data_IF_825492555554
#
_entry.id   IF_825492555554
#
_cell.length_a   1.000
_cell.length_b   1.000
_cell.length_c   1.000
_cell.angle_alpha   90.00
_cell.angle_beta   90.00
_cell.angle_gamma   90.00
#
_symmetry.space_group_name_H-M   'P 1'
#
loop_
_entity.id
_entity.type
_entity.pdbx_description
1 polymer ?
#
# COMPACT_ATOMS: atom_id res chain seq x y z
N UNK A 1 2.85 -8.74 24.76
CA UNK A 1 2.81 -6.89 25.28
C UNK A 1 1.78 -6.61 24.64
N UNK A 2 0.40 -5.60 25.42
CA UNK A 2 -0.56 -5.03 25.00
C UNK A 2 -0.57 -4.12 24.25
N UNK A 3 -0.78 -3.63 23.44
CA UNK A 3 -1.28 -2.45 22.77
C UNK A 3 -2.08 -1.69 23.50
N UNK A 4 -1.38 -0.29 24.13
CA UNK A 4 -2.20 0.86 24.52
C UNK A 4 -2.84 1.76 23.59
N UNK A 5 -4.19 2.34 23.26
CA UNK A 5 -5.02 3.20 22.48
C UNK A 5 -5.45 3.79 23.32
N UNK A 6 -5.03 5.44 22.99
CA UNK A 6 -5.48 6.72 23.41
C UNK A 6 -5.83 7.49 22.36
N UNK A 7 -5.72 9.01 22.69
CA UNK A 7 -5.72 10.46 22.00
C UNK A 7 -4.54 11.28 22.57
N UNK A 8 -4.18 11.74 21.90
CA UNK A 8 -3.55 13.13 22.16
C UNK A 8 -4.95 14.36 22.48
N UNK A 9 -4.35 15.39 22.85
CA UNK A 9 -5.23 16.48 23.29
C UNK A 9 -5.63 17.06 21.68
N UNK A 10 -5.31 17.33 20.55
CA UNK A 10 -5.81 17.61 19.71
C UNK A 10 -6.59 15.77 18.83
N UNK A 11 -7.14 14.97 19.75
CA UNK A 11 -7.96 14.10 18.62
C UNK A 11 -7.01 13.23 17.92
N UNK A 12 -5.95 13.23 17.59
CA UNK A 12 -5.28 12.35 17.04
C UNK A 12 -5.26 10.73 17.85
N UNK A 13 -5.31 9.87 17.76
CA UNK A 13 -5.46 8.42 17.81
C UNK A 13 -3.84 8.16 17.95
N UNK A 14 -3.57 7.51 19.00
CA UNK A 14 -2.29 6.97 19.43
C UNK A 14 -2.37 5.65 19.94
N UNK A 15 -1.21 4.38 19.00
CA UNK A 15 -1.13 3.19 19.68
C UNK A 15 0.01 3.70 20.14
N UNK A 16 0.53 3.20 21.55
CA UNK A 16 1.92 2.97 21.99
C UNK A 16 1.77 1.42 22.17
N UNK A 17 3.35 0.80 21.73
CA UNK A 17 3.56 -0.88 22.71
C UNK A 17 4.75 -0.81 22.96
N UNK A 18 5.13 -0.68 23.93
CA UNK A 18 6.54 -1.16 24.54
C UNK A 18 6.94 -2.27 24.51
N UNK A 19 7.97 -2.39 23.84
CA UNK A 19 9.18 -3.52 23.77
C UNK A 19 10.50 -3.25 24.10
N UNK A 20 10.79 -3.60 25.00
CA UNK A 20 12.01 -3.36 26.15
C UNK A 20 13.09 -4.62 25.27
N UNK A 21 12.92 -5.19 24.36
CA UNK A 21 14.01 -6.29 23.69
C UNK A 21 14.45 -5.96 22.93
N UNK A 22 14.41 -4.47 22.52
CA UNK A 22 15.91 -3.95 21.77
C UNK A 22 15.69 -2.06 21.98
N UNK A 23 16.97 -1.82 22.05
CA UNK A 23 17.02 -0.32 22.30
C UNK A 23 16.57 0.74 20.90
N UNK A 24 16.06 0.26 20.40
CA UNK A 24 15.14 1.17 19.40
C UNK A 24 13.74 0.98 19.52
N UNK A 25 13.74 2.67 18.82
CA UNK A 25 12.11 3.30 18.74
C UNK A 25 12.01 3.46 17.37
N UNK A 26 10.74 2.94 17.35
CA UNK A 26 9.65 2.95 15.85
C UNK A 26 8.65 4.00 15.76
N UNK A 27 8.46 5.01 14.77
CA UNK A 27 7.66 5.84 15.27
C UNK A 27 6.92 6.40 13.90
N UNK A 28 5.67 6.22 13.90
CA UNK A 28 5.02 6.77 12.67
C UNK A 28 3.55 7.62 12.68
N UNK A 29 3.78 8.96 11.59
CA UNK A 29 2.36 9.44 12.01
C UNK A 29 2.06 9.60 10.41
N UNK A 30 0.72 9.14 10.32
CA UNK A 30 -0.11 9.18 9.27
C UNK A 30 -0.91 9.65 8.95
N UNK A 31 -1.50 10.49 7.60
CA UNK A 31 -2.35 11.18 7.48
C UNK A 31 -2.92 10.93 6.41
N UNK A 32 -4.48 10.98 6.71
CA UNK A 32 -5.50 9.82 5.53
C UNK A 32 -5.73 11.24 4.36
N UNK A 33 -5.74 10.60 3.32
CA UNK A 33 -5.63 11.53 2.21
C UNK A 33 -7.38 11.18 1.72
N UNK A 34 -8.22 12.80 1.88
CA UNK A 34 -9.61 12.97 1.86
C UNK A 34 -9.85 13.77 0.55
N UNK A 35 -9.04 14.17 -0.14
CA UNK A 35 -9.73 14.71 -1.44
C UNK A 35 -9.41 14.50 -2.58
N UNK A 36 -10.86 13.93 -3.45
CA UNK A 36 -10.79 13.13 -4.51
C UNK A 36 -10.59 14.08 -5.78
N UNK A 37 -10.66 14.99 -5.71
CA UNK A 37 -9.96 16.38 -6.56
C UNK A 37 -8.54 16.65 -6.92
N UNK A 38 -8.05 15.68 -5.77
CA UNK A 38 -6.61 16.18 -6.07
C UNK A 38 -5.94 16.19 -7.35
N UNK A 39 -5.10 16.62 -7.66
CA UNK A 39 -4.21 16.52 -9.01
C UNK A 39 -3.35 15.28 -8.71
N UNK A 40 -3.06 14.76 -10.00
CA UNK A 40 -2.30 13.48 -10.10
C UNK A 40 -0.97 13.54 -10.21
N UNK A 41 -0.28 13.41 -8.96
CA UNK A 41 1.64 13.72 -8.80
C UNK A 41 1.42 14.43 -7.92
N UNK A 42 0.74 15.62 -7.19
CA UNK A 42 0.64 16.28 -6.34
C UNK A 42 1.59 15.89 -4.74
N UNK A 43 1.12 14.35 -4.50
CA UNK A 43 1.62 14.05 -3.39
C UNK A 43 2.71 13.42 -3.80
N UNK A 44 2.66 13.13 -4.58
CA UNK A 44 4.16 12.30 -4.71
C UNK A 44 5.60 13.23 -5.31
N UNK A 45 4.78 14.56 -5.38
CA UNK A 45 6.24 15.40 -5.29
C UNK A 45 5.53 16.07 -3.72
N UNK A 46 4.80 16.11 -3.28
CA UNK A 46 4.65 16.77 -1.74
C UNK A 46 5.78 15.70 -0.77
N UNK A 47 5.37 14.36 -0.95
CA UNK A 47 6.39 13.46 -0.09
C UNK A 47 7.61 13.56 -0.07
N UNK A 48 8.40 13.89 -1.44
CA UNK A 48 10.27 13.92 -1.71
C UNK A 48 10.40 15.47 -1.45
N UNK A 49 9.53 16.57 -1.08
CA UNK A 49 10.47 18.01 -0.93
C UNK A 49 10.26 17.93 0.43
N UNK A 50 9.44 16.69 1.56
CA UNK A 50 10.34 17.31 3.04
C UNK A 50 11.46 17.12 3.43
N UNK A 51 12.25 16.58 2.51
CA UNK A 51 14.00 16.14 3.11
C UNK A 51 14.44 17.77 2.52
N UNK A 52 14.09 18.67 1.54
CA UNK A 52 14.96 19.38 0.98
C UNK A 52 14.48 21.13 1.32
N UNK A 53 14.33 20.52 2.86
CA UNK A 53 14.44 22.13 3.89
C UNK A 53 13.21 22.29 4.36
N UNK A 54 13.79 22.96 5.92
CA UNK A 54 12.42 23.53 6.46
C UNK A 54 12.89 25.00 6.66
N UNK A 55 11.76 25.76 7.77
CA UNK A 55 11.98 26.60 7.80
C UNK A 55 13.56 27.26 8.93
N UNK A 56 13.81 26.21 9.78
CA UNK A 56 14.90 26.38 10.50
C UNK A 56 16.01 25.34 10.25
N UNK A 57 15.98 24.31 8.99
CA UNK A 57 17.15 23.62 8.53
C UNK A 57 17.62 23.53 6.83
N UNK A 58 18.49 23.59 6.51
CA UNK A 58 18.42 23.41 4.99
C UNK A 58 18.41 21.84 4.60
N UNK A 59 18.41 21.14 4.06
CA UNK A 59 18.54 20.02 3.01
C UNK A 59 20.04 18.97 3.76
N UNK A 60 20.68 19.91 3.32
CA UNK A 60 21.90 19.21 4.17
C UNK A 60 21.84 19.45 5.66
N UNK A 61 21.73 20.34 6.97
CA UNK A 61 21.64 20.01 7.93
C UNK A 61 20.53 18.95 8.36
N UNK A 62 19.46 18.29 7.12
CA UNK A 62 18.47 17.84 7.89
C UNK A 62 19.34 16.40 7.44
N UNK A 63 19.89 15.97 6.93
CA UNK A 63 20.68 14.88 6.33
C UNK A 63 22.07 15.13 7.23
N UNK A 64 22.75 15.74 7.82
CA UNK A 64 23.87 15.26 8.48
C UNK A 64 23.43 15.36 10.21
N UNK A 65 22.49 15.95 10.52
CA UNK A 65 21.65 15.78 11.80
C UNK A 65 21.21 14.11 12.34
N UNK A 66 20.29 13.32 10.96
CA UNK A 66 19.98 12.59 10.50
C UNK A 66 21.22 11.16 10.81
N UNK A 67 21.95 11.69 9.52
CA UNK A 67 22.95 10.52 9.84
C UNK A 67 23.66 10.62 10.87
N UNK A 68 23.99 11.70 12.05
CA UNK A 68 24.93 12.04 12.71
C UNK A 68 24.52 11.15 14.17
N UNK A 69 22.93 11.09 14.62
CA UNK A 69 21.91 9.86 15.27
C UNK A 69 21.78 8.64 14.83
N UNK A 70 22.39 8.49 13.61
CA UNK A 70 21.95 7.05 13.03
C UNK A 70 19.95 7.30 12.84
N UNK A 71 19.70 7.97 12.54
CA UNK A 71 17.75 8.33 12.65
C UNK A 71 17.49 8.26 11.31
N UNK A 72 16.85 6.56 11.21
CA UNK A 72 16.33 7.20 9.71
C UNK A 72 15.21 7.21 9.65
N UNK A 73 14.99 8.08 8.74
CA UNK A 73 13.44 9.07 8.37
C UNK A 73 13.02 8.76 6.94
N UNK A 74 11.82 8.55 6.80
CA UNK A 74 10.98 8.80 5.45
C UNK A 74 9.70 9.30 5.34
N UNK A 75 9.63 9.66 4.52
CA UNK A 75 7.70 10.21 4.27
C UNK A 75 7.54 9.12 2.66
N UNK A 76 5.97 8.91 2.65
CA UNK A 76 5.73 8.26 1.74
C UNK A 76 4.48 8.39 1.37
N UNK A 77 3.90 8.27 -0.02
CA UNK A 77 2.71 7.98 -0.53
C UNK A 77 2.26 7.00 -0.29
N UNK A 78 1.07 6.65 0.44
CA UNK A 78 -0.01 4.95 -0.05
C UNK A 78 -0.86 5.64 -0.65
N UNK A 79 -1.84 4.97 -1.42
CA UNK A 79 -2.99 4.96 -1.84
C UNK A 79 -4.10 5.97 -1.39
N UNK A 80 -4.12 5.68 0.14
CA UNK A 80 -4.95 6.45 1.01
C UNK A 80 -4.44 6.96 2.23
N UNK A 81 -3.25 7.24 2.29
CA UNK A 81 -2.40 8.24 3.28
C UNK A 81 -1.07 8.81 2.92
N UNK A 82 -0.89 9.72 3.42
CA UNK A 82 0.84 10.20 3.83
C UNK A 82 1.66 9.53 4.99
N UNK A 83 2.59 8.52 4.56
CA UNK A 83 3.02 8.20 6.19
C UNK A 83 4.29 8.72 6.15
N UNK A 84 4.76 9.27 7.64
CA UNK A 84 5.60 9.54 7.93
C UNK A 84 6.58 8.81 9.02
N UNK A 85 7.89 8.33 8.83
CA UNK A 85 8.26 7.31 9.76
C UNK A 85 9.22 8.00 10.29
N UNK A 86 10.17 7.42 11.81
CA UNK A 86 11.96 7.39 12.09
C UNK A 86 12.05 6.40 12.91
N UNK A 87 12.61 6.15 12.62
CA UNK A 87 13.69 4.73 13.99
C UNK A 87 14.70 5.34 13.88
N UNK A 88 15.01 5.34 15.33
CA UNK A 88 16.47 5.80 15.76
C UNK A 88 16.64 4.97 17.52
N UNK A 89 17.69 5.47 18.36
CA UNK A 89 17.95 4.93 19.25
C UNK A 89 16.95 4.87 20.33
N UNK A 90 16.70 4.41 21.61
CA UNK A 90 15.70 5.27 22.57
C UNK A 90 16.10 6.53 23.16
N UNK A 91 17.32 6.72 23.47
CA UNK A 91 18.54 7.62 23.53
C UNK A 91 18.37 9.09 23.15
N UNK A 92 17.71 8.51 21.96
CA UNK A 92 18.05 9.86 20.87
C UNK A 92 16.56 10.39 20.63
N UNK A 93 16.05 9.39 20.80
CA UNK A 93 14.13 9.69 20.65
C UNK A 93 13.61 11.43 20.80
N UNK A 94 14.49 11.83 21.57
CA UNK A 94 13.49 13.05 21.90
C UNK A 94 14.43 14.44 20.83
N UNK A 95 15.71 13.93 20.17
CA UNK A 95 16.43 14.47 19.39
C UNK A 95 15.52 14.09 18.05
N UNK A 96 15.42 12.92 17.63
CA UNK A 96 14.70 12.46 16.46
C UNK A 96 12.86 13.56 16.19
N UNK A 97 12.78 13.01 17.57
CA UNK A 97 11.31 14.00 17.41
C UNK A 97 11.31 15.57 17.55
N UNK A 98 12.09 16.37 17.49
CA UNK A 98 12.44 17.15 17.64
C UNK A 98 12.79 18.05 15.61
N UNK A 99 13.36 16.92 15.48
CA UNK A 99 13.68 17.38 13.91
C UNK A 99 12.63 16.55 13.13
N UNK A 100 11.94 15.63 13.35
CA UNK A 100 10.53 15.34 12.81
C UNK A 100 9.28 16.10 12.75
N UNK A 101 9.26 17.12 14.35
CA UNK A 101 8.06 18.12 14.17
C UNK A 101 8.70 19.29 13.54
N UNK A 102 9.73 19.73 13.21
CA UNK A 102 10.59 20.80 12.62
C UNK A 102 9.97 20.68 10.53
N UNK A 103 10.14 19.12 10.47
CA UNK A 103 10.39 18.69 9.00
C UNK A 103 8.10 18.46 9.10
N UNK A 104 7.47 18.01 10.37
CA UNK A 104 6.41 18.19 9.52
C UNK A 104 5.72 19.42 9.59
N UNK A 105 5.87 20.27 10.68
CA UNK A 105 5.14 21.93 11.03
C UNK A 105 5.44 22.65 9.62
N UNK A 106 7.13 23.03 9.71
CA UNK A 106 8.19 23.96 9.19
C UNK A 106 8.60 23.91 7.46
N UNK A 107 8.01 22.58 6.95
CA UNK A 107 8.91 22.28 5.81
C UNK A 107 8.56 23.33 4.54
N UNK A 108 9.61 23.69 3.67
CA UNK A 108 8.95 25.19 2.77
C UNK A 108 8.65 24.92 1.63
N UNK A 109 8.98 23.04 1.24
CA UNK A 109 8.65 22.68 -0.15
C UNK A 109 9.44 23.62 -0.84
N UNK A 110 10.75 24.48 -0.73
CA UNK A 110 11.84 24.67 -2.14
C UNK A 110 12.72 23.11 -2.89
N UNK A 111 13.22 23.30 -3.81
CA UNK A 111 13.92 22.89 -4.81
C UNK A 111 12.29 22.15 -5.58
N UNK A 112 11.20 22.82 -5.66
CA UNK A 112 10.38 21.86 -6.41
C UNK A 112 10.57 21.78 -7.75
N UNK A 113 11.24 22.20 -8.93
CA UNK A 113 11.57 22.51 -10.22
C UNK A 113 12.52 21.02 -9.91
N UNK A 114 13.45 20.96 -9.12
CA UNK A 114 14.70 19.92 -9.03
C UNK A 114 13.73 18.23 -8.79
N UNK A 115 12.82 18.48 -7.79
CA UNK A 115 12.52 17.14 -7.43
C UNK A 115 11.27 16.72 -8.52
N UNK A 116 10.63 17.96 -9.24
CA UNK A 116 10.15 17.34 -10.44
C UNK A 116 10.65 16.70 -11.66
N UNK A 117 11.48 17.30 -11.78
CA UNK A 117 12.56 17.16 -13.14
C UNK A 117 13.14 15.61 -12.56
N UNK A 118 13.78 15.73 -10.90
CA UNK A 118 13.87 13.66 -11.00
C UNK A 118 13.08 12.61 -11.10
N UNK A 119 11.58 13.63 -10.40
CA UNK A 119 10.47 12.54 -10.69
C UNK A 119 10.19 11.63 -12.27
N UNK A 120 10.38 12.96 -12.97
CA UNK A 120 10.09 13.22 -14.64
C UNK A 120 10.68 12.31 -14.73
N UNK A 121 12.20 11.75 -14.51
CA UNK A 121 12.89 11.04 -15.21
C UNK A 121 13.19 9.76 -14.27
N UNK A 122 12.63 9.64 -12.90
CA UNK A 122 12.40 7.99 -12.58
C UNK A 122 10.98 7.79 -12.99
N UNK A 123 10.35 7.86 -13.64
CA UNK A 123 8.98 8.02 -13.80
C UNK A 123 9.24 6.97 -15.20
N UNK A 124 9.72 7.81 -15.80
CA UNK A 124 10.05 7.83 -17.66
C UNK A 124 11.21 6.45 -17.65
N UNK A 125 12.32 6.25 -16.53
CA UNK A 125 12.88 4.92 -16.63
C UNK A 125 12.69 4.12 -15.69
N UNK A 126 11.32 4.02 -15.05
CA UNK A 126 10.51 3.12 -14.70
C UNK A 126 9.51 2.65 -16.09
N UNK A 127 8.61 3.25 -16.57
CA UNK A 127 8.39 3.16 -17.62
C UNK A 127 8.74 2.31 -18.76
N UNK A 128 10.04 1.98 -18.69
CA UNK A 128 10.88 1.67 -19.45
C UNK A 128 11.26 0.54 -19.42
N UNK A 129 10.20 -0.23 -18.06
CA UNK A 129 10.02 -1.86 -18.03
C UNK A 129 8.80 -2.52 -18.56
N UNK A 130 8.90 -3.39 -18.85
CA UNK A 130 7.44 -4.12 -19.66
C UNK A 130 6.88 -4.44 -18.99
N UNK A 131 7.34 -4.69 -17.52
CA UNK A 131 6.30 -5.05 -16.31
C UNK A 131 6.42 -3.98 -15.69
N UNK A 132 6.22 -2.74 -15.34
CA UNK A 132 5.96 -1.65 -14.67
C UNK A 132 4.89 -1.08 -15.97
N UNK A 133 4.97 -0.78 -17.05
CA UNK A 133 4.81 -1.16 -17.83
C UNK A 133 3.02 -1.11 -18.18
N UNK A 134 2.80 -2.42 -17.90
CA UNK A 134 1.62 -3.38 -17.74
C UNK A 134 1.22 -2.97 -16.96
N UNK A 135 1.73 -3.40 -15.64
CA UNK A 135 0.98 -2.84 -14.31
C UNK A 135 0.51 -1.36 -14.34
N UNK A 136 1.33 -0.46 -15.15
CA UNK A 136 0.39 1.04 -15.01
C UNK A 136 -0.58 1.15 -15.64
N UNK A 137 -0.71 0.30 -17.14
CA UNK A 137 -1.74 0.42 -17.78
C UNK A 137 -2.98 -0.27 -17.27
N UNK A 138 -2.94 -1.29 -16.63
CA UNK A 138 -3.70 -2.36 -15.87
C UNK A 138 -4.31 -1.51 -14.43
N UNK A 139 -3.57 -0.84 -13.73
CA UNK A 139 -3.49 0.09 -12.68
C UNK A 139 -4.96 1.48 -13.33
N UNK A 140 -4.03 1.91 -14.54
CA UNK A 140 -5.03 3.43 -15.25
C UNK A 140 -6.59 2.83 -15.15
N UNK A 141 -6.56 1.49 -16.03
CA UNK A 141 -7.80 1.18 -16.51
C UNK A 141 -9.25 0.80 -15.57
N UNK A 142 -8.08 0.01 -14.58
CA UNK A 142 -8.99 -0.81 -13.51
C UNK A 142 -9.81 0.54 -12.40
N UNK A 143 -8.53 1.66 -12.35
CA UNK A 143 -9.16 2.49 -11.26
C UNK A 143 -9.65 4.09 -12.38
N UNK A 144 -10.10 3.69 -13.54
CA UNK A 144 -10.72 5.09 -14.35
C UNK A 144 -11.74 5.86 -13.93
N UNK A 145 -11.00 7.18 -14.05
CA UNK A 145 -11.94 8.18 -13.01
C UNK A 145 -11.84 8.39 -11.60
N UNK A 146 -10.58 7.74 -11.20
CA UNK A 146 -10.89 7.47 -9.74
C UNK A 146 -9.54 7.44 -9.28
N UNK A 147 -8.97 8.41 -8.12
CA UNK A 147 -7.35 8.66 -7.78
C UNK A 147 -6.45 7.44 -7.40
N UNK A 148 -7.06 6.15 -7.77
CA UNK A 148 -6.34 5.16 -7.31
C UNK A 148 -5.96 4.72 -9.14
N UNK A 149 -6.14 5.33 -9.75
CA UNK A 149 -5.94 5.58 -11.47
C UNK A 149 -4.58 6.43 -11.61
N UNK A 150 -4.50 7.33 -10.65
CA UNK A 150 -3.18 7.93 -10.99
C UNK A 150 -1.84 7.11 -10.93
N UNK A 151 -1.54 6.94 -11.91
CA UNK A 151 -0.44 5.75 -12.15
C UNK A 151 0.27 6.83 -12.99
N UNK A 152 1.94 5.91 -13.23
CA UNK A 152 2.87 6.88 -13.48
C UNK A 152 2.61 7.36 -14.87
N UNK A 153 2.09 7.24 -15.75
CA UNK A 153 1.96 7.57 -17.12
C UNK A 153 0.44 8.63 -16.60
N UNK A 154 -0.26 8.62 -15.73
CA UNK A 154 -1.02 9.68 -15.40
C UNK A 154 -0.30 11.25 -14.79
N UNK A 155 0.81 10.53 -13.69
CA UNK A 155 1.04 11.29 -13.01
C UNK A 155 2.26 12.08 -14.32
N UNK A 156 3.04 11.62 -15.09
CA UNK A 156 3.99 12.11 -15.86
C UNK A 156 2.95 13.33 -16.92
N UNK A 157 1.96 13.06 -17.67
CA UNK A 157 1.00 13.73 -18.68
C UNK A 157 0.88 15.18 -17.72
N UNK A 158 0.61 15.01 -16.21
CA UNK A 158 0.17 15.91 -15.52
C UNK A 158 1.14 17.15 -14.99
N UNK A 159 2.47 15.76 -14.72
CA UNK A 159 3.39 16.70 -14.01
C UNK A 159 3.47 18.12 -13.98
N UNK A 160 3.87 18.53 -15.50
CA UNK A 160 4.34 19.81 -15.96
C UNK A 160 3.27 21.05 -15.91
N UNK A 161 2.20 20.51 -15.09
CA UNK A 161 1.00 21.51 -15.17
C UNK A 161 0.81 21.90 -13.62
N UNK A 162 2.02 20.87 -12.72
CA UNK A 162 1.84 21.07 -11.37
C UNK A 162 2.89 22.63 -10.74
N UNK A 163 2.01 23.43 -9.70
CA UNK A 163 3.41 24.47 -9.12
C UNK A 163 3.45 23.90 -8.11
N UNK A 164 4.49 25.05 -7.33
CA UNK A 164 4.68 24.68 -5.79
C UNK A 164 3.61 24.75 -4.65
N UNK A 165 2.90 25.81 -5.31
CA UNK A 165 1.57 26.57 -4.84
C UNK A 165 0.66 25.20 -4.60
N UNK A 166 0.61 24.39 -5.37
CA UNK A 166 -0.33 23.21 -5.22
C UNK A 166 0.05 22.40 -4.35
N UNK A 167 1.34 21.87 -4.27
CA UNK A 167 1.83 21.18 -2.92
C UNK A 167 1.70 21.72 -1.86
N UNK A 168 1.67 23.06 -1.21
CA UNK A 168 1.29 23.84 -0.42
C UNK A 168 0.31 24.07 -0.08
N UNK A 169 -0.84 23.99 -1.00
CA UNK A 169 -2.36 24.01 -0.92
C UNK A 169 -2.93 22.23 -0.03
N UNK A 170 -2.22 21.81 -1.08
CA UNK A 170 -2.31 19.93 -0.78
C UNK A 170 -1.95 19.25 0.65
N UNK A 171 -0.52 20.35 1.11
CA UNK A 171 -0.15 19.78 2.29
C UNK A 171 -1.11 20.16 2.90
N UNK A 172 -1.34 21.79 3.36
CA UNK A 172 -2.62 22.67 4.11
C UNK A 172 -3.75 21.98 4.01
N UNK A 173 -4.15 21.44 3.57
CA UNK A 173 -5.66 20.47 3.14
C UNK A 173 -5.28 19.55 4.02
N UNK A 174 -4.06 18.27 3.72
CA UNK A 174 -3.99 17.14 4.46
C UNK A 174 -3.65 17.76 6.23
N UNK A 175 -2.87 18.62 6.26
CA UNK A 175 -2.98 19.00 8.24
C UNK A 175 -4.26 19.24 8.57
N UNK A 176 -5.11 19.85 7.95
CA UNK A 176 -6.53 20.23 8.34
C UNK A 176 -7.44 19.82 8.40
N UNK A 177 -7.56 18.33 7.67
CA UNK A 177 -9.07 17.98 7.17
C UNK A 177 -8.77 16.24 7.37
N UNK A 178 -7.36 15.51 7.89
CA UNK A 178 -7.02 14.57 7.71
C UNK A 178 -7.50 13.67 8.63
N UNK A 179 -8.15 12.43 8.87
CA UNK A 179 -8.02 11.72 9.92
C UNK A 179 -6.33 11.54 10.01
N UNK A 180 -5.94 11.67 11.44
CA UNK A 180 -4.36 11.23 12.01
C UNK A 180 -4.23 10.13 13.07
N UNK A 181 -2.85 9.71 12.74
CA UNK A 181 -3.09 8.15 13.61
C UNK A 181 -1.41 8.21 13.70
N UNK A 182 -1.05 8.34 15.16
CA UNK A 182 0.68 7.58 15.44
C UNK A 182 0.66 6.39 16.07
N UNK A 183 1.67 6.22 16.01
CA UNK A 183 1.99 4.56 16.41
C UNK A 183 3.58 4.79 16.67
N UNK A 184 3.38 4.16 18.19
CA UNK A 184 5.39 4.23 18.82
C UNK A 184 5.31 2.63 19.50
N UNK A 185 6.17 2.27 18.63
CA UNK A 185 6.75 0.64 19.44
C UNK A 185 8.73 0.82 20.22
N UNK A 186 8.85 0.62 21.09
CA UNK A 186 10.13 1.13 21.73
C UNK A 186 9.81 1.24 23.20
N UNK A 187 11.08 1.01 24.05
CA UNK A 187 11.54 0.71 25.42
C UNK A 187 11.75 2.09 25.77
N UNK A 188 10.64 2.90 25.58
CA UNK A 188 10.62 4.28 26.58
C UNK A 188 9.14 4.25 27.14
N UNK A 189 9.14 5.05 28.54
CA UNK A 189 7.51 4.92 29.38
C UNK A 189 6.58 5.81 28.69
N UNK A 190 5.09 5.52 28.61
CA UNK A 190 4.10 5.41 28.29
C UNK A 190 3.74 7.12 28.52
N UNK A 191 4.14 7.74 29.18
CA UNK A 191 3.78 9.05 29.94
C UNK A 191 4.68 9.82 29.68
N UNK A 192 5.72 9.42 29.34
CA UNK A 192 6.79 10.37 28.71
C UNK A 192 6.54 10.39 27.60
N UNK A 193 6.39 9.88 26.53
CA UNK A 193 6.46 9.78 25.26
C UNK A 193 4.76 10.68 24.89
N UNK A 194 3.72 10.01 25.64
CA UNK A 194 2.71 11.19 25.42
C UNK A 194 2.38 11.83 26.10
N UNK A 195 3.36 12.30 26.55
CA UNK A 195 3.60 14.17 27.21
C UNK A 195 4.84 14.42 25.85
N UNK A 196 5.69 14.30 25.49
CA UNK A 196 6.43 14.77 24.56
C UNK A 196 5.37 14.81 23.35
N UNK A 197 4.45 13.97 22.92
CA UNK A 197 3.83 14.01 21.99
C UNK A 197 3.16 15.40 21.80
N UNK A 198 2.24 15.17 22.97
CA UNK A 198 1.08 16.21 22.91
C UNK A 198 1.76 17.67 23.23
N UNK A 199 2.80 17.57 23.57
CA UNK A 199 4.04 18.98 23.47
C UNK A 199 4.24 19.26 21.82
N UNK A 200 4.50 18.39 21.47
CA UNK A 200 5.56 18.57 19.85
C UNK A 200 4.09 18.84 18.36
N UNK A 201 2.67 17.97 19.06
CA UNK A 201 2.13 17.77 17.85
C UNK A 201 0.88 18.52 18.35
N UNK A 202 0.38 18.11 19.80
CA UNK A 202 -1.13 18.67 19.73
C UNK A 202 -1.61 19.64 19.57
N UNK A 203 -0.39 20.92 18.73
CA UNK A 203 -1.17 21.62 18.62
C UNK A 203 -1.46 22.25 17.02
N UNK A 204 -1.08 20.62 16.12
CA UNK A 204 -1.75 20.50 14.92
C UNK A 204 -3.37 20.48 14.69
N UNK A 205 -3.78 20.84 13.63
CA UNK A 205 -5.28 20.83 13.29
C UNK A 205 -6.08 19.58 14.36
N UNK A 206 -7.07 19.54 14.79
CA UNK A 206 -7.08 18.53 15.29
C UNK A 206 -7.51 17.03 13.90
N UNK A 207 -7.31 15.94 14.94
CA UNK A 207 -7.73 14.90 13.70
C UNK A 207 -9.18 14.76 13.72
N UNK A 208 -10.02 14.11 12.43
CA UNK A 208 -10.88 14.21 12.63
C UNK A 208 -10.95 12.51 13.00
N UNK A 209 -12.79 12.91 13.35
CA UNK A 209 -13.04 11.41 14.19
C UNK A 209 -13.42 10.29 13.04
N UNK A 210 -13.69 10.84 11.73
CA UNK A 210 -14.35 9.64 11.32
C UNK A 210 -13.95 10.10 9.58
N UNK A 211 -13.54 8.93 9.04
CA UNK A 211 -13.10 9.12 7.64
C UNK A 211 -14.09 9.04 6.60
N UNK A 212 -13.97 10.28 5.55
CA UNK A 212 -14.74 11.17 5.00
C UNK A 212 -15.51 9.74 3.55
N UNK A 213 -16.86 9.98 3.88
CA UNK A 213 -17.58 8.57 2.62
C UNK A 213 -17.20 9.37 1.52
N UNK A 214 -16.07 8.86 0.69
CA UNK A 214 -15.76 8.96 -0.75
C UNK A 214 -16.48 7.99 -1.86
N UNK A 215 -16.70 8.07 -3.26
CA UNK A 215 -16.96 7.50 -4.09
C UNK A 215 -16.04 6.56 -4.33
N UNK A 216 -16.71 5.15 -4.11
CA UNK A 216 -15.62 3.92 -4.77
C UNK A 216 -15.42 3.97 -6.31
N UNK A 217 -14.10 3.32 -6.54
CA UNK A 217 -14.05 2.81 -7.64
C UNK A 217 -15.05 2.07 -8.04
N UNK A 218 -15.65 1.93 -9.54
CA UNK A 218 -16.40 1.18 -10.19
C UNK A 218 -15.84 0.56 -11.74
N UNK A 219 -15.97 -0.78 -11.97
CA UNK A 219 -16.03 -1.19 -13.53
C UNK A 219 -17.44 -1.94 -13.91
N UNK A 220 -17.92 -0.90 -14.31
CA UNK A 220 -19.12 -1.44 -14.90
C UNK A 220 -19.31 -2.18 -16.44
N UNK A 221 -18.64 -2.58 -16.76
CA UNK A 221 -18.19 -3.26 -17.80
C UNK A 221 -16.42 -4.19 -18.27
N UNK A 222 -16.43 -4.94 -19.45
CA UNK A 222 -15.01 -5.56 -18.77
C UNK A 222 -14.12 -4.78 -19.97
N UNK A 223 -12.96 -4.72 -19.60
CA UNK A 223 -11.69 -3.97 -20.77
C UNK A 223 -10.78 -4.89 -21.34
N UNK A 224 -10.63 -4.74 -22.07
CA UNK A 224 -9.63 -5.53 -22.58
C UNK A 224 -8.53 -4.38 -23.72
N UNK A 225 -7.31 -4.30 -23.28
CA UNK A 225 -5.96 -3.34 -23.36
C UNK A 225 -4.80 -4.28 -23.84
N UNK A 226 -4.93 -3.42 -25.44
CA UNK A 226 -3.30 -4.58 -25.86
C UNK A 226 -2.52 -3.24 -25.61
N UNK A 227 -0.85 -3.50 -25.15
CA UNK A 227 -0.08 -2.07 -25.15
C UNK A 227 0.96 -3.16 -26.03
N UNK A 228 1.12 -2.39 -27.17
CA UNK A 228 2.35 -2.56 -28.31
C UNK A 228 3.64 -2.26 -27.75
N UNK A 229 4.43 -2.72 -27.63
CA UNK A 229 5.83 -2.51 -27.73
C UNK A 229 7.02 -3.47 -28.38
N UNK A 230 7.38 -2.54 -29.70
CA UNK A 230 8.35 -3.27 -30.57
C UNK A 230 9.66 -4.40 -29.83
N UNK A 231 10.03 -5.03 -30.10
CA UNK A 231 11.36 -5.95 -29.41
C UNK A 231 11.21 -6.72 -28.12
N UNK A 232 9.97 -6.83 -27.99
CA UNK A 232 9.38 -7.61 -26.38
C UNK A 232 10.65 -9.01 -27.01
N UNK A 233 11.12 -10.08 -26.00
CA UNK A 233 11.43 -10.85 -26.12
C UNK A 233 10.08 -11.61 -25.39
N UNK A 234 9.56 -11.32 -24.38
CA UNK A 234 8.22 -11.58 -23.41
C UNK A 234 7.04 -10.59 -23.76
N UNK A 235 5.92 -11.49 -24.10
CA UNK A 235 4.38 -11.08 -23.62
C UNK A 235 4.12 -10.91 -22.13
N UNK A 236 3.29 -9.91 -21.65
CA UNK A 236 2.69 -9.58 -20.37
C UNK A 236 1.53 -9.68 -20.15
N UNK A 237 0.70 -10.72 -19.67
CA UNK A 237 -0.73 -10.51 -19.80
C UNK A 237 -0.68 -10.57 -17.74
N UNK A 238 -2.04 -9.16 -17.88
CA UNK A 238 -2.45 -9.01 -16.72
C UNK A 238 -3.94 -8.95 -16.10
N UNK A 239 -4.76 -9.65 -15.67
CA UNK A 239 -6.28 -10.28 -15.57
C UNK A 239 -6.46 -9.34 -14.65
N UNK A 240 -7.76 -8.98 -14.24
CA UNK A 240 -8.14 -8.95 -12.81
C UNK A 240 -9.52 -8.08 -12.51
N UNK A 241 -10.14 -8.17 -11.20
CA UNK A 241 -11.18 -7.90 -11.07
C UNK A 241 -11.47 -6.94 -10.16
N UNK A 242 -12.40 -6.26 -9.54
CA UNK A 242 -12.80 -5.36 -8.12
C UNK A 242 -13.23 -6.48 -7.62
N UNK A 243 -12.56 -6.12 -6.50
CA UNK A 243 -13.43 -7.27 -4.78
C UNK A 243 -13.60 -6.74 -3.76
N UNK A 244 -13.83 -7.49 -2.66
CA UNK A 244 -14.64 -6.45 -1.59
C UNK A 244 -12.72 -6.46 -0.81
N UNK A 245 -12.94 -4.95 0.22
CA UNK A 245 -12.07 -4.39 0.99
C UNK A 245 -11.79 -5.29 2.06
N UNK A 246 -11.12 -4.71 2.81
CA UNK A 246 -10.20 -5.45 4.23
C UNK A 246 -11.38 -5.52 5.09
N UNK A 247 -12.21 -4.67 4.90
CA UNK A 247 -13.68 -4.48 5.90
C UNK A 247 -14.61 -5.35 5.39
N UNK A 248 -14.63 -5.76 3.90
CA UNK A 248 -15.53 -7.21 3.83
C UNK A 248 -15.70 -8.28 4.44
N UNK A 249 -17.11 -8.82 4.75
CA UNK A 249 -17.03 -10.20 5.39
C UNK A 249 -16.41 -11.22 3.99
N UNK A 250 -16.05 -11.02 2.72
CA UNK A 250 -15.56 -12.09 1.69
C UNK A 250 -13.90 -11.63 2.56
N UNK A 251 -13.45 -10.86 2.98
CA UNK A 251 -12.10 -10.74 2.41
C UNK A 251 -10.94 -11.40 3.35
N UNK A 252 -11.39 -12.70 4.42
CA UNK A 252 -10.83 -14.03 4.76
C UNK A 252 -10.96 -15.04 3.57
N UNK A 253 -11.78 -15.11 3.02
CA UNK A 253 -12.17 -16.21 2.18
C UNK A 253 -10.75 -15.74 0.33
N UNK A 254 -11.24 -14.32 0.50
CA UNK A 254 -10.29 -13.64 -1.00
C UNK A 254 -9.02 -13.65 -0.80
N UNK A 255 -8.26 -13.65 0.44
CA UNK A 255 -7.04 -13.53 0.91
C UNK A 255 -6.36 -14.82 0.82
N UNK A 256 -7.19 -15.99 1.77
CA UNK A 256 -7.10 -17.56 0.63
C UNK A 256 -6.81 -17.61 -0.15
N UNK A 257 -8.42 -17.31 -1.17
CA UNK A 257 -8.31 -17.95 -2.73
C UNK A 257 -7.05 -17.05 -3.25
N UNK A 258 -6.45 -15.71 -3.22
CA UNK A 258 -5.27 -15.83 -3.41
C UNK A 258 -3.98 -16.41 -2.83
N UNK A 259 -4.03 -17.08 -1.75
CA UNK A 259 -2.59 -18.07 -1.62
C UNK A 259 -2.76 -18.90 -2.33
N UNK A 260 -3.62 -19.65 -2.74
CA UNK A 260 -4.11 -21.14 -3.04
C UNK A 260 -4.32 -20.62 -4.92
N UNK A 261 -4.19 -19.93 -5.20
CA UNK A 261 -4.27 -19.29 -6.51
C UNK A 261 -3.10 -18.82 -7.34
N UNK A 262 -2.28 -18.19 -6.56
CA UNK A 262 -1.36 -17.55 -6.98
C UNK A 262 -0.16 -16.76 -6.11
N UNK A 263 -0.67 -16.66 -4.88
CA UNK A 263 0.73 -15.82 -3.84
C UNK A 263 1.73 -17.17 -2.87
N UNK A 264 1.12 -17.94 -2.79
CA UNK A 264 1.81 -19.23 -2.35
C UNK A 264 3.13 -19.49 -2.88
N UNK A 265 3.36 -19.27 -4.01
CA UNK A 265 4.84 -19.63 -4.58
C UNK A 265 4.79 -21.11 -5.74
N UNK A 266 5.71 -21.37 -5.38
CA UNK A 266 5.80 -22.57 -5.89
C UNK A 266 4.65 -23.74 -6.25
N UNK A 267 3.98 -23.69 -4.87
CA UNK A 267 2.40 -24.78 -4.63
C UNK A 267 1.20 -24.13 -4.79
N UNK A 268 1.25 -22.65 -5.70
CA UNK A 268 0.05 -22.56 -6.02
C UNK A 268 -0.34 -22.94 -7.11
N UNK A 269 -1.81 -23.17 -7.50
CA UNK A 269 -2.32 -23.88 -8.81
C UNK A 269 -1.67 -22.92 -9.80
N UNK A 270 -1.62 -21.68 -10.31
CA UNK A 270 -1.04 -20.78 -11.33
C UNK A 270 0.34 -21.45 -11.76
N UNK A 271 1.32 -21.75 -10.39
CA UNK A 271 2.37 -22.26 -10.61
C UNK A 271 2.81 -23.43 -11.20
N UNK A 272 1.61 -24.43 -10.67
CA UNK A 272 2.05 -25.85 -10.76
C UNK A 272 1.00 -26.20 -11.86
N UNK A 273 0.07 -25.55 -12.46
CA UNK A 273 -0.53 -25.94 -14.07
C UNK A 273 0.24 -25.42 -14.96
N UNK A 274 0.72 -23.85 -15.60
CA UNK A 274 0.94 -23.16 -16.23
C UNK A 274 2.32 -23.27 -16.36
N UNK A 275 3.48 -22.94 -15.46
CA UNK A 275 4.80 -23.26 -15.09
C UNK A 275 5.29 -24.41 -14.97
N UNK A 276 4.66 -25.13 -14.27
CA UNK A 276 5.52 -26.44 -13.44
C UNK A 276 5.20 -27.42 -14.86
N UNK A 277 3.88 -27.82 -14.96
CA UNK A 277 3.44 -28.84 -16.29
C UNK A 277 3.33 -28.45 -17.81
N UNK A 278 2.64 -26.82 -17.88
CA UNK A 278 2.94 -26.59 -19.14
C UNK A 278 4.33 -25.44 -19.74
N UNK A 279 4.72 -25.14 -18.86
CA UNK A 279 6.09 -24.62 -19.28
C UNK A 279 6.39 -23.03 -20.20
N UNK A 280 5.02 -22.83 -19.91
CA UNK A 280 4.30 -21.35 -20.14
C UNK A 280 5.71 -20.16 -19.55
N UNK A 281 5.53 -19.98 -18.32
CA UNK A 281 6.37 -19.11 -18.20
C UNK A 281 7.44 -19.23 -17.03
N UNK A 282 8.37 -18.03 -16.56
CA UNK A 282 9.18 -18.05 -15.39
C UNK A 282 8.23 -17.39 -14.14
N UNK A 283 7.74 -16.42 -14.52
CA UNK A 283 6.67 -15.97 -13.63
C UNK A 283 5.19 -15.97 -14.11
N UNK A 284 4.29 -17.11 -12.81
CA UNK A 284 3.41 -16.78 -12.79
C UNK A 284 2.95 -16.76 -11.70
N UNK A 285 1.62 -15.61 -11.08
CA UNK A 285 1.44 -15.06 -9.65
C UNK A 285 -0.07 -14.58 -9.73
N UNK A 286 -1.31 -14.86 -8.64
CA UNK A 286 -1.79 -13.25 -8.77
C UNK A 286 -1.67 -12.82 -7.34
N UNK A 287 -2.31 -11.92 -6.83
CA UNK A 287 -1.75 -10.27 -5.82
C UNK A 287 -3.58 -10.16 -5.76
N UNK A 288 -3.31 -9.51 -4.31
CA UNK A 288 -4.49 -9.36 -3.68
C UNK A 288 -3.86 -7.92 -2.80
N UNK A 289 -4.50 -6.76 -4.10
CA UNK A 289 -4.17 -5.35 -3.49
C UNK A 289 -5.60 -4.55 -2.74
N UNK A 290 -5.53 -4.44 -1.74
CA UNK A 290 -6.03 -3.62 -0.44
C UNK A 290 -6.50 -2.31 -0.48
N UNK A 291 -7.10 -1.22 -0.83
CA UNK A 291 -6.97 -0.18 -0.39
C UNK A 291 -8.22 0.26 0.32
N UNK A 292 -8.83 1.34 1.18
CA UNK A 292 -9.72 1.50 1.81
C UNK A 292 -10.86 1.46 1.24
N UNK A 293 -10.63 2.09 0.10
CA UNK A 293 -12.45 2.81 -0.59
C UNK A 293 -12.44 0.96 -1.58
N UNK A 294 -11.53 0.30 -2.07
CA UNK A 294 -11.39 -0.43 -3.07
C UNK A 294 -10.55 -1.35 -2.81
N UNK A 295 -10.65 -2.93 -3.51
CA UNK A 295 -9.30 -3.80 -3.99
C UNK A 295 -9.32 -4.54 -4.90
N UNK A 296 -8.76 -4.77 -5.65
CA UNK A 296 -8.43 -5.80 -6.60
C UNK A 296 -7.91 -6.82 -6.45
N UNK A 297 -8.37 -8.03 -7.45
CA UNK A 297 -7.30 -9.03 -7.53
C UNK A 297 -6.76 -9.31 -8.85
N UNK A 298 -6.12 -9.80 -9.35
CA UNK A 298 -5.34 -9.82 -10.39
C UNK A 298 -4.40 -11.46 -10.19
N UNK A 299 -4.10 -11.38 -11.77
CA UNK A 299 -3.00 -12.51 -12.44
C UNK A 299 -2.98 -11.96 -13.46
N UNK A 300 -1.18 -12.35 -12.86
CA UNK A 300 -0.30 -12.24 -14.21
C UNK A 300 1.11 -12.94 -14.32
N UNK A 301 0.73 -13.13 -15.63
CA UNK A 301 2.09 -13.70 -16.77
C UNK A 301 2.89 -13.48 -17.43
N UNK A 302 4.13 -13.65 -17.08
CA UNK A 302 5.14 -13.49 -18.67
C UNK A 302 5.50 -14.61 -18.90
N UNK A 303 4.99 -14.75 -20.56
CA UNK A 303 5.45 -15.78 -21.55
C UNK A 303 6.27 -15.82 -22.80
N UNK A 304 6.06 -16.20 -23.74
CA UNK A 304 6.30 -15.88 -24.74
C UNK A 304 5.39 -15.77 -25.51
N UNK A 305 5.57 -14.65 -27.15
CA UNK A 305 4.19 -14.33 -27.41
C UNK A 305 3.42 -15.10 -27.96
N UNK A 306 4.06 -15.98 -28.58
CA UNK A 306 3.19 -17.02 -29.14
C UNK A 306 1.94 -18.17 -28.06
N UNK A 307 2.29 -17.56 -26.86
CA UNK A 307 1.50 -18.75 -25.83
C UNK A 307 0.76 -17.60 -25.20
N UNK A 308 0.14 -16.54 -25.90
CA UNK A 308 -0.51 -15.66 -24.95
C UNK A 308 -2.02 -16.65 -24.71
N UNK A 309 -2.39 -17.00 -25.93
CA UNK A 309 -3.89 -17.38 -25.68
C UNK A 309 -4.21 -18.50 -24.77
N UNK A 310 -2.81 -19.40 -24.88
CA UNK A 310 -2.87 -20.40 -24.14
C UNK A 310 -2.46 -20.03 -23.10
N UNK A 311 -1.65 -19.39 -22.42
CA UNK A 311 -2.07 -18.65 -20.88
C UNK A 311 -3.04 -18.43 -20.56
N UNK A 312 -3.85 -17.25 -21.54
CA UNK A 312 -5.55 -16.93 -20.76
C UNK A 312 -6.39 -18.05 -20.78
N UNK A 313 -5.98 -19.13 -21.49
CA UNK A 313 -6.96 -20.13 -21.87
C UNK A 313 -6.99 -21.08 -20.35
N UNK A 314 -5.67 -21.29 -19.93
CA UNK A 314 -4.60 -21.27 -18.49
C UNK A 314 -5.49 -20.40 -17.43
N UNK A 315 -5.65 -19.34 -17.27
CA UNK A 315 -5.99 -18.68 -16.50
C UNK A 315 -7.99 -19.28 -16.31
N UNK A 316 -8.26 -19.15 -17.23
CA UNK A 316 -9.86 -19.70 -17.23
C UNK A 316 -9.80 -21.00 -16.74
N UNK A 317 -9.00 -21.82 -17.04
CA UNK A 317 -9.14 -23.11 -16.45
C UNK A 317 -8.98 -23.55 -15.46
N UNK A 318 -8.30 -22.71 -14.63
CA UNK A 318 -7.71 -22.73 -13.08
C UNK A 318 -8.72 -21.73 -12.48
N UNK A 319 -9.41 -20.87 -13.00
CA UNK A 319 -10.78 -20.26 -12.48
C UNK A 319 -11.84 -20.79 -12.43
N UNK A 320 -12.08 -21.27 -13.19
CA UNK A 320 -13.40 -22.19 -13.65
C UNK A 320 -13.07 -23.70 -12.42
N UNK A 321 -11.95 -24.24 -12.14
CA UNK A 321 -11.77 -25.12 -11.53
C UNK A 321 -12.30 -24.68 -9.98
N UNK A 322 -11.77 -23.60 -9.37
CA UNK A 322 -11.92 -23.06 -7.90
C UNK A 322 -13.24 -22.47 -8.19
N UNK A 323 -14.16 -22.27 -8.91
CA UNK A 323 -15.70 -22.16 -9.29
C UNK A 323 -16.68 -23.48 -9.30
N UNK A 324 -16.27 -24.17 -9.62
CA UNK A 324 -17.06 -25.58 -9.68
C UNK A 324 -16.18 -26.69 -9.15
N UNK A 325 -15.32 -26.63 -8.09
CA UNK A 325 -14.67 -27.88 -7.62
C UNK A 325 -14.23 -27.34 -6.13
N UNK A 326 -14.64 -27.52 -4.70
CA UNK A 326 -14.58 -27.03 -3.44
C UNK A 326 -12.62 -27.58 -3.51
N UNK A 327 -12.13 -26.51 -2.86
CA UNK A 327 -10.53 -26.51 -2.56
C UNK A 327 -10.50 -27.65 -1.29
N UNK A 328 -9.49 -28.38 -1.45
CA UNK A 328 -9.02 -29.65 -0.31
C UNK A 328 -8.89 -29.19 0.95
N UNK A 329 -9.17 -29.94 2.04
CA UNK A 329 -8.47 -29.25 3.08
C UNK A 329 -7.19 -29.55 3.38
N UNK A 330 -6.70 -30.18 2.88
CA UNK A 330 -5.24 -29.89 2.88
C UNK A 330 -4.67 -28.43 2.00
N UNK A 331 -5.06 -28.30 1.33
CA UNK A 331 -4.69 -26.90 0.30
C UNK A 331 -5.44 -25.96 1.21
N UNK A 332 -6.68 -25.71 1.86
CA UNK A 332 -7.12 -24.93 2.41
C UNK A 332 -5.63 -24.39 4.01
N UNK A 333 -5.56 -25.87 4.77
CA UNK A 333 -4.96 -25.87 6.02
C UNK A 333 -3.23 -25.14 5.41
N UNK A 334 -2.82 -25.48 4.39
CA UNK A 334 -1.42 -24.91 3.39
C UNK A 334 -1.81 -23.25 3.45
N UNK A 335 -2.36 -22.83 3.07
CA UNK A 335 -2.71 -21.49 2.77
C UNK A 335 -3.14 -20.80 3.53
N UNK A 336 -4.01 -20.95 5.11
CA UNK A 336 -3.65 -20.36 6.36
C UNK A 336 -2.55 -20.46 6.78
N UNK A 337 -1.55 -21.62 6.78
CA UNK A 337 -0.62 -21.86 7.38
C UNK A 337 0.47 -20.64 6.92
N UNK A 338 0.31 -20.48 5.53
CA UNK A 338 0.80 -19.58 4.76
C UNK A 338 0.90 -17.80 5.27
N UNK A 339 -0.32 -17.61 5.56
CA UNK A 339 -0.95 -16.66 5.75
C UNK A 339 -0.07 -15.98 7.21
N UNK A 340 -0.72 -17.22 8.28
CA UNK A 340 0.27 -17.22 9.98
C UNK A 340 1.11 -16.85 9.54
N UNK A 341 1.87 -17.29 8.86
CA UNK A 341 3.70 -17.67 8.83
C UNK A 341 4.27 -16.27 8.30
N UNK A 342 3.12 -15.88 7.24
CA UNK A 342 4.09 -14.07 6.77
C UNK A 342 3.67 -12.71 7.73
N UNK A 343 2.62 -13.59 8.16
CA UNK A 343 1.77 -12.14 9.24
C UNK A 343 3.00 -12.30 10.39
N UNK A 344 3.64 -13.22 11.59
CA UNK A 344 4.82 -13.29 12.03
C UNK A 344 5.88 -12.37 11.63
N UNK A 345 6.29 -13.13 10.08
CA UNK A 345 7.68 -12.62 9.72
C UNK A 345 7.31 -10.55 9.91
N UNK A 346 6.48 -10.30 9.15
CA UNK A 346 5.91 -8.83 9.13
C UNK A 346 5.83 -7.69 10.43
N UNK A 347 5.62 -8.77 11.63
CA UNK A 347 5.61 -8.56 13.32
C UNK A 347 6.79 -8.42 13.71
N UNK A 348 7.90 -8.33 13.22
CA UNK A 348 9.27 -8.95 14.12
C UNK A 348 9.64 -7.72 14.50
N UNK A 349 9.85 -6.69 14.07
CA UNK A 349 10.78 -5.53 14.49
C UNK A 349 9.68 -4.27 14.90
N UNK A 350 10.01 -3.33 15.70
CA UNK A 350 9.45 -2.53 16.16
C UNK A 350 8.82 -1.91 15.49
N UNK A 351 9.91 -1.39 13.69
CA UNK A 351 9.28 -0.58 12.51
C UNK A 351 8.31 -1.28 12.09
N UNK A 352 7.78 -2.74 11.90
CA UNK A 352 7.14 -3.38 11.56
C UNK A 352 5.96 -2.88 12.08
N UNK A 353 5.90 -3.58 13.62
CA UNK A 353 5.21 -3.70 14.29
C UNK A 353 3.94 -1.96 14.54
N UNK A 354 5.02 -0.89 14.69
CA UNK A 354 4.43 0.52 14.52
C UNK A 354 3.89 1.13 12.75
N UNK A 355 4.05 0.32 12.06
CA UNK A 355 3.48 0.47 10.97
C UNK A 355 2.12 -0.29 10.77
N UNK A 356 2.36 -1.53 11.29
CA UNK A 356 0.43 -2.08 10.91
C UNK A 356 0.05 -0.98 11.78
N UNK A 357 0.20 -0.98 13.07
CA UNK A 357 -0.48 -0.20 13.86
C UNK A 357 -1.02 1.33 13.29
N UNK A 358 -0.18 1.75 12.29
CA UNK A 358 -0.29 2.92 11.98
C UNK A 358 -1.50 2.88 10.91
N UNK A 359 -0.85 1.57 9.96
CA UNK A 359 -2.04 1.21 9.10
C UNK A 359 -3.43 0.84 9.32
N UNK A 360 -3.37 -0.17 9.99
CA UNK A 360 -5.18 -0.08 10.56
C UNK A 360 -5.77 1.19 11.40
N UNK A 361 -5.20 1.67 12.12
CA UNK A 361 -5.33 2.67 12.84
C UNK A 361 -5.90 4.12 11.62
N UNK A 362 -5.11 4.52 10.67
CA UNK A 362 -5.55 5.05 9.37
C UNK A 362 -6.73 4.73 8.53
N UNK A 363 -6.52 3.51 7.98
CA UNK A 363 -7.44 2.55 7.14
C UNK A 363 -8.92 2.77 7.87
N UNK A 364 -9.14 2.85 9.33
CA UNK A 364 -10.07 2.74 10.38
C UNK A 364 -10.61 1.24 10.16
N UNK A 365 -9.74 -0.09 10.16
CA UNK A 365 -9.72 -1.46 10.40
C UNK A 365 -9.91 -1.25 11.68
N UNK A 366 -9.35 -0.43 12.34
CA UNK A 366 -8.95 -0.76 13.79
C UNK A 366 -7.55 -1.58 14.34
N UNK A 367 -6.61 -1.71 15.37
CA UNK A 367 -5.47 -1.53 15.86
C UNK A 367 -5.44 -2.92 16.19
N UNK A 368 -6.45 -3.56 16.40
CA UNK A 368 -7.17 -5.28 16.40
C UNK A 368 -7.04 -5.93 15.60
N UNK A 369 -6.65 -5.17 14.12
CA UNK A 369 -7.49 -6.21 12.69
C UNK A 369 -6.66 -7.93 12.61
N UNK A 370 -5.50 -7.30 12.96
CA UNK A 370 -4.34 -8.87 12.89
C UNK A 370 -5.63 -10.02 13.66
N UNK A 371 -5.56 -9.60 14.60
CA UNK A 371 -5.90 -10.52 15.92
C UNK A 371 -7.49 -10.73 15.65
N UNK A 372 -8.18 -10.25 15.06
CA UNK A 372 -9.98 -10.36 15.00
C UNK A 372 -9.72 -10.85 13.25
N UNK A 373 -8.66 -10.84 12.54
CA UNK A 373 -8.32 -11.53 11.14
C UNK A 373 -8.00 -12.78 11.45
N UNK A 374 -7.37 -13.38 12.17
CA UNK A 374 -6.83 -14.32 12.31
C UNK A 374 -7.92 -15.61 12.74
N UNK A 375 -8.83 -15.47 13.14
CA UNK A 375 -10.34 -15.89 13.81
C UNK A 375 -11.22 -16.01 12.57
N UNK A 376 -10.87 -14.80 12.20
CA UNK A 376 -12.04 -14.86 10.25
C UNK A 376 -11.64 -15.82 9.38
N UNK A 377 -10.33 -15.81 9.90
CA UNK A 377 -9.56 -16.97 8.62
C UNK A 377 -9.72 -18.27 8.21
N UNK A 378 -9.77 -18.66 10.29
CA UNK A 378 -9.70 -19.92 10.17
C UNK A 378 -11.08 -20.33 10.44
N UNK A 379 -11.50 -19.65 10.34
CA UNK A 379 -13.43 -20.14 10.21
C UNK A 379 -13.67 -20.28 8.63
N UNK A 380 -12.92 -19.79 7.39
CA UNK A 380 -13.45 -19.96 6.22
C UNK A 380 -13.17 -21.32 5.97
N UNK A 381 -14.29 -21.75 5.09
CA UNK A 381 -14.68 -22.73 4.81
C UNK A 381 -14.56 -23.08 3.02
N UNK A 382 -13.99 -24.17 2.64
CA UNK A 382 -13.99 -24.61 0.98
C UNK A 382 -14.98 -23.97 0.58
N UNK A 383 -16.73 -24.09 0.79
CA UNK A 383 -17.68 -23.09 0.10
C UNK A 383 -17.40 -21.78 -0.13
N UNK A 384 -16.64 -21.35 1.18
CA UNK A 384 -16.71 -19.72 1.36
C UNK A 384 -15.79 -19.58 -0.08
N UNK A 385 -14.77 -20.03 -0.03
CA UNK A 385 -14.21 -19.91 -1.18
C UNK A 385 -14.48 -20.09 -2.42
N UNK A 386 -14.94 -20.80 -2.82
CA UNK A 386 -15.91 -21.41 -4.33
C UNK A 386 -16.97 -20.32 -4.28
N UNK A 387 -17.81 -19.76 -2.62
CA UNK A 387 -18.36 -18.87 -3.52
C UNK A 387 -17.76 -17.31 -3.59
N UNK A 388 -17.07 -17.01 -3.02
CA UNK A 388 -16.18 -15.84 -3.79
C UNK A 388 -15.61 -15.91 -4.63
N UNK A 389 -15.04 -16.72 -5.50
CA UNK A 389 -14.82 -17.19 -7.11
C UNK A 389 -15.42 -16.95 -7.63
N UNK A 390 -16.84 -17.74 -7.26
CA UNK A 390 -17.94 -17.61 -8.37
C UNK A 390 -18.51 -15.83 -8.40
N UNK A 391 -18.48 -15.28 -7.24
CA UNK A 391 -18.93 -13.95 -7.01
C UNK A 391 -18.10 -12.65 -7.78
N UNK A 392 -16.55 -13.10 -7.91
CA UNK A 392 -15.88 -12.21 -8.53
C UNK A 392 -15.00 -12.49 -9.73
N UNK A 393 -14.73 -13.62 -9.69
CA UNK A 393 -14.49 -13.46 -10.92
C UNK A 393 -15.47 -14.11 -12.35
N UNK A 394 -16.08 -12.62 -12.91
CA UNK A 394 -17.15 -12.36 -13.28
C UNK A 394 -16.58 -11.61 -14.87
N UNK A 395 -17.51 -11.34 -15.51
CA UNK A 395 -17.28 -10.90 -17.07
C UNK A 395 -17.05 -9.17 -16.59
N UNK A 396 -17.02 -8.66 -15.41
CA UNK A 396 -16.50 -7.06 -15.33
C UNK A 396 -14.95 -6.95 -14.91
N UNK A 397 -14.54 -8.00 -15.86
CA UNK A 397 -12.52 -7.86 -15.48
C UNK A 397 -12.14 -6.50 -16.59
N UNK A 398 -10.27 -6.11 -16.10
CA UNK A 398 -9.36 -5.54 -17.05
C UNK A 398 -8.43 -6.69 -17.39
N UNK A 399 -8.86 -6.41 -18.52
CA UNK A 399 -7.39 -7.54 -19.21
C UNK A 399 -6.53 -6.36 -19.73
N UNK A 400 -5.43 -6.61 -19.36
CA UNK A 400 -3.80 -6.16 -20.72
C UNK A 400 -2.95 -7.14 -20.99
N UNK A 401 -2.32 -6.65 -22.30
CA UNK A 401 -1.43 -7.67 -22.83
C UNK A 401 -0.80 -6.59 -23.28
N UNK A 402 0.75 -6.84 -22.96
CA UNK A 402 1.39 -6.21 -23.72
C UNK A 402 2.47 -7.03 -24.27
N UNK A 403 2.41 -7.12 -25.92
CA UNK A 403 3.04 -7.77 -26.56
C UNK A 403 4.05 -7.25 -27.63
N UNK A 404 4.56 -8.05 -28.86
CA UNK A 404 5.62 -6.85 -29.52
C UNK A 404 4.81 -6.66 -30.60
#
# INVERSE_FOLDING_TARGET
MTTKITKLKNNIEFAYKRNPDTPRVAFYLNFSLNNPSSKAGVYSLMVRLFMQGTKNRTAQQLSEELDKYAIEFSAELKLDYVKFKFVCLNEDFEHAIDIFEDIVKNTTFEEFEKERTKLEGEIIAELDSPRAKIIDSYYKNIYEGHNYGFTNTVILENLKNLTQEDVKTAYKEIVANSKKVVAFVGDLDFDKVNNILNEKFGDLTPSVDELPVLRKPELPQPKEIDVIQADLNQAHILKGWLVGTADSNDYPAIALLNIILGASGLSSRLFLELRDKKGLAYVVRSAYDVARLSANFSIYIATEPKNIETSLKGFEEEIEKIKTNLVSEEELENAENNIFGKWAFISETNSQQANWLAHYGIMGFGFDFHKNAVEKIKSVTSQDIMNCANKYFNDKFVLTVLKP
#
